data_IF_890779633165
#
_entry.id   IF_890779633165
#
_cell.length_a   1.000
_cell.length_b   1.000
_cell.length_c   1.000
_cell.angle_alpha   90.00
_cell.angle_beta   90.00
_cell.angle_gamma   90.00
#
_symmetry.space_group_name_H-M   'P 1'
#
loop_
_entity.id
_entity.type
_entity.pdbx_description
1 polymer ?
#
# COMPACT_ATOMS: atom_id res chain seq x y z
N UNK A 1 -10.75 -37.44 -32.37
CA UNK A 1 -10.04 -36.60 -31.63
C UNK A 1 -10.10 -34.66 -32.18
N UNK A 2 -11.18 -33.94 -31.40
CA UNK A 2 -11.53 -32.81 -31.73
C UNK A 2 -10.35 -31.90 -32.30
N UNK A 3 -9.96 -31.79 -33.45
CA UNK A 3 -9.22 -30.79 -34.14
C UNK A 3 -9.93 -29.09 -33.44
N UNK A 4 -9.28 -29.19 -32.05
CA UNK A 4 -9.76 -27.98 -31.45
C UNK A 4 -9.57 -26.47 -32.63
N UNK A 5 -10.47 -25.72 -32.88
CA UNK A 5 -10.17 -24.46 -32.73
C UNK A 5 -9.43 -23.99 -32.38
N UNK A 6 -8.28 -22.99 -32.83
CA UNK A 6 -6.84 -22.65 -32.13
C UNK A 6 -7.11 -21.13 -31.98
N UNK A 7 -7.71 -20.27 -31.10
CA UNK A 7 -7.52 -18.88 -31.16
C UNK A 7 -6.40 -18.25 -31.26
N UNK A 8 -6.22 -17.47 -31.97
CA UNK A 8 -4.58 -16.63 -32.13
C UNK A 8 -4.99 -15.65 -30.56
N UNK A 9 -4.04 -14.90 -29.83
CA UNK A 9 -3.97 -14.04 -28.94
C UNK A 9 -4.59 -12.92 -29.04
N UNK A 10 -4.62 -12.58 -30.69
CA UNK A 10 -5.60 -11.33 -31.52
C UNK A 10 -6.94 -11.48 -31.58
N UNK A 11 -7.12 -12.93 -31.68
CA UNK A 11 -8.51 -13.03 -32.02
C UNK A 11 -8.93 -13.13 -30.41
N UNK A 12 -8.27 -13.49 -29.46
CA UNK A 12 -8.88 -13.72 -27.83
C UNK A 12 -8.87 -12.30 -27.21
N UNK A 13 -8.01 -11.48 -27.94
CA UNK A 13 -8.40 -10.31 -27.38
C UNK A 13 -9.18 -9.08 -27.96
N UNK A 14 -9.70 -9.87 -29.78
CA UNK A 14 -10.87 -9.00 -30.24
C UNK A 14 -12.30 -9.47 -29.36
N UNK A 15 -12.12 -10.69 -28.91
CA UNK A 15 -13.65 -11.36 -28.22
C UNK A 15 -13.75 -11.03 -27.11
N UNK A 16 -12.75 -10.42 -25.74
CA UNK A 16 -12.68 -10.37 -25.03
C UNK A 16 -12.39 -8.61 -24.30
N UNK A 17 -12.61 -7.82 -25.72
CA UNK A 17 -12.63 -6.82 -25.83
C UNK A 17 -11.38 -6.02 -24.88
N UNK A 18 -10.34 -6.51 -24.99
CA UNK A 18 -8.93 -6.20 -24.42
C UNK A 18 -7.74 -5.86 -25.11
N UNK A 19 -6.56 -5.28 -25.12
CA UNK A 19 -5.46 -5.47 -26.15
C UNK A 19 -4.72 -6.21 -25.79
N UNK A 20 -4.48 -6.92 -26.99
CA UNK A 20 -3.53 -7.93 -27.26
C UNK A 20 -2.28 -8.20 -26.25
N UNK A 21 -1.73 -7.10 -25.85
CA UNK A 21 -0.86 -6.98 -24.92
C UNK A 21 -1.36 -7.49 -23.35
N UNK A 22 -2.10 -7.30 -22.88
CA UNK A 22 -2.67 -7.36 -21.86
C UNK A 22 -3.31 -8.87 -21.87
N UNK A 23 -3.65 -10.17 -22.77
CA UNK A 23 -3.75 -10.60 -23.25
C UNK A 23 -2.74 -12.16 -22.88
N UNK A 24 -1.78 -11.24 -23.63
CA UNK A 24 -0.78 -12.04 -23.34
C UNK A 24 0.38 -11.41 -21.97
N UNK A 25 0.09 -10.89 -21.89
CA UNK A 25 0.32 -10.56 -19.86
C UNK A 25 0.07 -11.55 -18.90
N UNK A 26 -1.73 -11.63 -19.36
CA UNK A 26 -2.42 -12.55 -18.28
C UNK A 26 -1.87 -14.21 -18.77
N UNK A 27 -1.80 -14.13 -20.26
CA UNK A 27 -1.18 -15.91 -20.32
C UNK A 27 0.15 -15.77 -19.77
N UNK A 28 1.07 -15.29 -19.88
CA UNK A 28 2.65 -15.00 -19.43
C UNK A 28 1.84 -15.13 -17.74
N UNK A 29 1.48 -14.17 -17.07
CA UNK A 29 1.32 -14.53 -15.35
C UNK A 29 0.55 -15.96 -15.16
N UNK A 30 -0.14 -15.80 -15.96
CA UNK A 30 -1.51 -17.50 -15.47
C UNK A 30 -0.97 -18.63 -16.46
N UNK A 31 0.15 -18.90 -16.85
CA UNK A 31 0.44 -19.92 -17.83
C UNK A 31 0.21 -21.37 -17.60
N UNK A 32 0.67 -21.32 -16.10
CA UNK A 32 0.36 -23.17 -15.42
C UNK A 32 -1.11 -23.53 -15.69
N UNK A 33 -2.24 -22.04 -15.60
CA UNK A 33 -3.07 -22.39 -15.59
C UNK A 33 -3.98 -22.24 -17.27
N UNK A 34 -3.64 -21.41 -17.87
CA UNK A 34 -4.08 -21.28 -19.10
C UNK A 34 -3.82 -22.63 -20.48
N UNK A 35 -2.60 -22.76 -19.93
CA UNK A 35 -1.78 -23.98 -20.56
C UNK A 35 -1.75 -23.85 -22.24
N UNK A 36 -1.19 -22.03 -22.60
CA UNK A 36 -1.06 -22.05 -24.15
C UNK A 36 0.00 -22.75 -24.86
N UNK A 37 -0.41 -22.84 -25.96
CA UNK A 37 0.58 -23.43 -27.07
C UNK A 37 1.09 -22.33 -27.93
N UNK A 38 2.33 -22.36 -27.82
CA UNK A 38 3.18 -21.10 -28.60
C UNK A 38 3.19 -21.77 -30.39
N UNK A 39 3.36 -21.22 -30.98
CA UNK A 39 3.14 -21.52 -32.42
C UNK A 39 4.59 -21.27 -32.79
N UNK A 40 5.40 -21.74 -33.98
CA UNK A 40 6.43 -21.82 -34.64
C UNK A 40 7.06 -20.18 -34.56
N UNK A 41 6.14 -19.34 -34.59
CA UNK A 41 6.13 -17.77 -34.83
C UNK A 41 6.13 -16.98 -33.32
N UNK A 42 6.26 -18.03 -31.86
CA UNK A 42 6.05 -17.30 -30.78
C UNK A 42 4.49 -16.27 -30.67
N UNK A 43 3.63 -16.87 -30.90
CA UNK A 43 2.45 -16.46 -31.12
C UNK A 43 1.64 -17.85 -29.72
N UNK A 44 0.82 -17.08 -28.84
CA UNK A 44 0.18 -18.03 -28.20
C UNK A 44 -1.25 -18.70 -28.59
N UNK A 45 -1.33 -19.85 -29.07
CA UNK A 45 -2.45 -20.49 -29.83
C UNK A 45 -3.27 -20.71 -28.26
N UNK A 46 -5.09 -20.46 -28.17
CA UNK A 46 -5.48 -20.47 -26.89
C UNK A 46 -6.52 -22.24 -27.73
N UNK A 47 -6.59 -22.96 -26.76
CA UNK A 47 -7.67 -24.05 -27.36
C UNK A 47 -8.42 -23.29 -26.56
N UNK A 48 -10.31 -23.65 -26.75
CA UNK A 48 -11.03 -23.04 -26.23
C UNK A 48 -11.38 -23.57 -24.42
N UNK A 49 -10.90 -24.66 -24.33
CA UNK A 49 -10.73 -24.79 -22.99
C UNK A 49 -9.66 -23.67 -22.19
N UNK A 50 -8.63 -23.21 -22.47
CA UNK A 50 -7.93 -22.40 -22.29
C UNK A 50 -8.62 -20.53 -22.16
N UNK A 51 -9.48 -20.78 -23.82
CA UNK A 51 -9.95 -19.28 -24.04
C UNK A 51 -10.94 -19.22 -22.52
N UNK A 52 -11.73 -20.16 -22.17
CA UNK A 52 -12.95 -20.39 -21.22
C UNK A 52 -12.03 -19.59 -19.81
N UNK A 53 -10.82 -20.22 -19.55
CA UNK A 53 -9.80 -20.07 -18.71
C UNK A 53 -9.35 -18.52 -18.48
N UNK A 54 -9.03 -18.07 -19.31
CA UNK A 54 -8.89 -16.43 -20.25
C UNK A 54 -9.97 -15.76 -19.46
N UNK A 55 -11.25 -16.36 -20.11
CA UNK A 55 -12.58 -15.64 -19.57
C UNK A 55 -12.70 -15.16 -18.20
N UNK A 56 -12.39 -16.58 -17.64
CA UNK A 56 -12.04 -16.75 -16.38
C UNK A 56 -11.66 -15.36 -15.30
N UNK A 57 -10.49 -15.15 -15.98
CA UNK A 57 -9.31 -14.52 -15.06
C UNK A 57 -10.13 -13.08 -15.70
N UNK A 58 -10.28 -12.91 -16.41
CA UNK A 58 -11.52 -11.49 -16.81
C UNK A 58 -12.30 -11.41 -16.00
N UNK A 59 -13.41 -11.85 -15.52
CA UNK A 59 -14.37 -12.01 -14.92
C UNK A 59 -13.49 -11.60 -13.05
N UNK A 60 -12.76 -12.76 -13.12
CA UNK A 60 -12.11 -11.87 -11.79
C UNK A 60 -11.46 -10.88 -11.64
N UNK A 61 -10.89 -10.18 -12.46
CA UNK A 61 -10.25 -9.04 -12.46
C UNK A 61 -11.39 -7.72 -12.59
N UNK A 62 -12.05 -7.94 -13.01
CA UNK A 62 -13.83 -7.18 -13.11
C UNK A 62 -14.24 -6.83 -11.63
N UNK A 63 -14.17 -8.02 -10.96
CA UNK A 63 -14.43 -8.15 -9.45
C UNK A 63 -13.69 -6.89 -8.47
N UNK A 64 -12.92 -6.75 -9.12
CA UNK A 64 -11.31 -5.73 -8.29
C UNK A 64 -10.60 -7.07 -7.61
N UNK A 65 -10.32 -7.79 -7.84
CA UNK A 65 -9.21 -9.12 -7.64
C UNK A 65 -8.15 -8.75 -8.27
N UNK A 66 -6.90 -8.22 -7.46
CA UNK A 66 -5.56 -8.39 -7.76
C UNK A 66 -5.02 -9.84 -8.26
N UNK A 67 -4.11 -9.69 -9.44
CA UNK A 67 -4.01 -10.79 -10.05
C UNK A 67 -2.97 -11.73 -9.35
N UNK A 68 -2.56 -11.12 -7.99
CA UNK A 68 -1.72 -11.43 -6.93
C UNK A 68 -3.05 -12.35 -6.03
N UNK A 69 -4.13 -11.84 -6.16
CA UNK A 69 -5.25 -12.65 -5.51
C UNK A 69 -6.04 -13.66 -5.86
N UNK A 70 -5.92 -13.44 -7.64
CA UNK A 70 -6.98 -14.42 -8.89
C UNK A 70 -5.52 -15.77 -8.39
N UNK A 71 -4.38 -15.45 -8.57
CA UNK A 71 -3.37 -16.69 -8.25
C UNK A 71 -3.66 -17.38 -6.89
N UNK A 72 -3.98 -16.73 -5.72
CA UNK A 72 -4.26 -17.67 -4.89
C UNK A 72 -4.85 -18.28 -4.59
N UNK A 73 -6.45 -17.60 -5.09
CA UNK A 73 -7.34 -18.08 -5.25
C UNK A 73 -7.57 -19.50 -5.98
N UNK A 74 -6.86 -19.23 -7.34
CA UNK A 74 -6.30 -20.31 -8.09
C UNK A 74 -5.65 -21.91 -7.15
N UNK A 75 -4.86 -21.46 -6.50
CA UNK A 75 -3.93 -22.15 -6.05
C UNK A 75 -4.72 -23.02 -4.95
N UNK A 76 -6.02 -22.21 -4.35
CA UNK A 76 -6.65 -22.33 -3.08
C UNK A 76 -7.54 -23.42 -3.75
N UNK A 77 -7.95 -23.39 -4.79
CA UNK A 77 -9.05 -24.26 -5.59
C UNK A 77 -8.74 -25.43 -6.17
N UNK A 78 -6.95 -25.65 -6.03
CA UNK A 78 -6.75 -27.21 -6.61
C UNK A 78 -6.34 -26.96 -7.89
N UNK A 79 -6.71 -25.79 -8.50
CA UNK A 79 -6.19 -25.63 -10.04
C UNK A 79 -4.92 -25.20 -10.73
N UNK A 80 -4.29 -24.40 -9.67
CA UNK A 80 -2.86 -23.98 -9.64
C UNK A 80 -1.86 -25.34 -8.95
N UNK A 81 -1.22 -25.49 -9.47
CA UNK A 81 0.01 -26.63 -8.46
C UNK A 81 0.98 -25.71 -8.16
N UNK A 82 1.29 -25.64 -7.31
CA UNK A 82 1.92 -24.50 -6.44
C UNK A 82 3.77 -25.07 -6.57
N UNK A 83 4.43 -25.35 -7.42
CA UNK A 83 5.82 -25.69 -7.70
C UNK A 83 6.28 -25.81 -8.83
N UNK A 84 6.52 -24.62 -10.02
CA UNK A 84 7.02 -24.17 -10.43
C UNK A 84 7.28 -22.69 -10.37
N UNK A 85 8.58 -22.58 -9.83
CA UNK A 85 9.34 -21.73 -9.30
C UNK A 85 10.89 -22.45 -9.49
N UNK A 86 11.20 -23.09 -10.24
CA UNK A 86 12.46 -22.50 -11.24
C UNK A 86 12.64 -23.32 -12.40
N UNK A 87 12.87 -22.53 -13.22
CA UNK A 87 13.92 -22.99 -14.36
C UNK A 87 14.09 -21.61 -15.50
N UNK A 88 14.75 -20.56 -15.34
CA UNK A 88 14.97 -19.56 -16.68
C UNK A 88 16.40 -20.66 -17.06
N UNK A 89 16.10 -20.63 -18.76
CA UNK A 89 17.29 -21.54 -19.09
C UNK A 89 17.44 -20.46 -20.50
N UNK A 90 17.83 -19.86 -21.23
CA UNK A 90 18.22 -19.57 -22.49
C UNK A 90 18.97 -20.52 -23.44
N UNK A 91 18.57 -21.15 -24.55
CA UNK A 91 18.89 -22.08 -25.91
C UNK A 91 18.51 -21.24 -27.08
N UNK A 92 18.96 -20.50 -27.74
CA UNK A 92 19.87 -20.83 -28.71
C UNK A 92 19.64 -21.20 -30.27
N UNK A 93 20.17 -20.30 -31.15
CA UNK A 93 19.84 -20.61 -32.19
C UNK A 93 19.01 -21.33 -33.25
N UNK A 94 18.71 -20.65 -34.49
CA UNK A 94 18.65 -21.11 -35.73
C UNK A 94 18.06 -19.90 -36.55
N UNK A 95 18.72 -19.72 -37.60
CA UNK A 95 18.76 -19.02 -39.12
C UNK A 95 18.06 -19.89 -39.80
N UNK A 96 17.15 -19.12 -40.83
CA UNK A 96 16.79 -19.64 -42.08
C UNK A 96 16.32 -18.80 -43.02
N UNK A 97 16.77 -18.98 -44.18
CA UNK A 97 16.71 -17.76 -45.04
C UNK A 97 15.80 -17.81 -45.59
N UNK A 98 15.35 -16.62 -46.48
CA UNK A 98 14.19 -16.15 -47.75
C UNK A 98 14.86 -16.87 -49.10
N UNK A 99 13.39 -16.92 -49.36
CA UNK A 99 13.99 -16.82 -50.77
C UNK A 99 12.64 -16.39 -51.41
N UNK A 100 12.78 -14.89 -52.70
CA UNK A 100 11.50 -14.81 -53.52
C UNK A 100 10.56 -13.86 -53.09
N UNK A 101 10.23 -12.50 -53.09
CA UNK A 101 10.54 -11.74 -54.68
C UNK A 101 9.18 -11.43 -55.13
N UNK A 102 8.85 -10.09 -55.05
CA UNK A 102 8.33 -9.02 -56.02
C UNK A 102 7.59 -8.34 -55.16
N UNK A 103 7.92 -6.41 -56.18
CA UNK A 103 7.75 -5.47 -55.57
C UNK A 103 6.43 -5.02 -56.17
N UNK A 104 5.58 -3.91 -55.76
CA UNK A 104 4.76 -3.37 -56.61
C UNK A 104 4.59 -2.30 -55.31
N UNK A 105 3.98 -0.78 -55.48
CA UNK A 105 4.02 0.73 -54.68
C UNK A 105 3.20 0.74 -53.51
N UNK A 106 3.36 -0.13 -52.47
CA UNK A 106 2.37 0.38 -51.54
C UNK A 106 2.81 1.69 -50.57
N UNK A 107 3.68 2.50 -51.28
CA UNK A 107 4.30 4.23 -50.60
C UNK A 107 3.09 5.13 -50.61
N UNK A 108 2.33 4.84 -51.05
CA UNK A 108 1.56 5.97 -50.75
C UNK A 108 0.07 6.07 -49.92
N UNK A 109 -0.63 4.85 -49.60
CA UNK A 109 -1.11 4.95 -48.25
C UNK A 109 -0.57 4.46 -46.88
N UNK A 110 0.42 3.97 -47.43
CA UNK A 110 1.33 3.43 -46.32
C UNK A 110 1.56 4.97 -45.37
N UNK A 111 2.26 6.26 -45.66
CA UNK A 111 2.78 7.09 -44.90
C UNK A 111 1.39 7.81 -44.24
N UNK A 112 -0.09 7.86 -44.25
CA UNK A 112 -0.94 8.19 -43.77
C UNK A 112 -0.97 6.77 -42.72
N UNK A 113 -1.47 5.91 -43.00
CA UNK A 113 -1.39 4.17 -41.98
C UNK A 113 0.52 4.42 -40.53
N UNK A 114 1.50 5.09 -41.38
CA UNK A 114 2.07 5.07 -40.60
C UNK A 114 2.39 6.07 -39.79
N UNK A 115 2.04 7.23 -40.28
CA UNK A 115 1.55 8.89 -39.66
C UNK A 115 0.37 8.81 -38.41
N UNK A 116 -0.53 7.95 -38.69
CA UNK A 116 -1.64 8.08 -37.76
C UNK A 116 -1.30 6.33 -36.68
N UNK A 117 -0.52 5.52 -37.50
CA UNK A 117 0.67 4.60 -36.05
C UNK A 117 1.23 4.93 -35.04
N UNK A 118 2.24 5.78 -35.60
CA UNK A 118 3.13 7.30 -34.54
C UNK A 118 2.26 7.44 -33.36
N UNK A 119 1.06 8.39 -33.99
CA UNK A 119 -0.06 9.03 -33.36
C UNK A 119 -0.40 8.05 -32.14
N UNK A 120 -0.54 6.99 -32.78
CA UNK A 120 -1.33 5.80 -32.19
C UNK A 120 -0.27 5.07 -30.88
N UNK A 121 0.74 5.16 -31.57
CA UNK A 121 1.63 4.00 -30.55
C UNK A 121 2.09 5.59 -29.46
N UNK A 122 1.82 6.73 -29.43
CA UNK A 122 2.24 8.24 -28.45
C UNK A 122 1.04 7.60 -27.59
N UNK A 123 0.01 7.46 -28.10
CA UNK A 123 -0.77 7.74 -27.12
C UNK A 123 -1.36 6.18 -26.12
N UNK A 124 -0.70 4.94 -26.70
CA UNK A 124 -0.18 3.89 -26.10
C UNK A 124 1.13 4.03 -25.20
N UNK A 125 2.23 4.95 -25.40
CA UNK A 125 2.91 5.41 -24.41
C UNK A 125 2.41 5.96 -23.42
N UNK A 126 1.93 6.95 -23.60
CA UNK A 126 0.94 7.93 -22.45
C UNK A 126 0.23 6.70 -21.90
N UNK A 127 -0.79 6.11 -22.14
CA UNK A 127 -1.16 4.75 -21.64
C UNK A 127 -0.94 3.99 -20.50
N UNK A 128 0.27 3.78 -21.31
CA UNK A 128 1.41 3.05 -20.18
C UNK A 128 1.69 3.62 -19.28
N UNK A 129 2.59 5.05 -19.67
CA UNK A 129 2.80 5.63 -18.46
C UNK A 129 1.25 6.21 -17.31
N UNK A 130 0.04 6.28 -17.72
CA UNK A 130 -1.15 6.29 -17.16
C UNK A 130 -0.89 4.64 -16.06
N UNK A 131 -0.68 3.68 -16.56
CA UNK A 131 -0.59 2.64 -16.38
C UNK A 131 0.16 2.39 -15.10
N UNK A 132 1.31 2.92 -15.73
CA UNK A 132 2.38 2.70 -13.95
C UNK A 132 2.19 3.58 -13.19
N UNK A 133 1.29 4.76 -13.44
CA UNK A 133 1.01 5.95 -12.31
C UNK A 133 -0.24 5.58 -11.82
N UNK A 134 -0.94 4.78 -12.38
CA UNK A 134 -2.18 4.19 -11.15
C UNK A 134 -1.71 3.12 -10.45
N UNK A 135 -0.59 2.11 -10.66
CA UNK A 135 -0.01 0.98 -9.95
C UNK A 135 1.07 1.85 -9.14
N UNK A 136 1.69 2.56 -9.36
CA UNK A 136 2.20 3.59 -8.23
C UNK A 136 1.60 4.19 -7.31
N UNK A 137 0.65 4.63 -7.63
CA UNK A 137 -0.85 4.99 -6.64
C UNK A 137 -1.02 4.28 -5.80
N UNK A 138 -1.19 2.92 -6.00
CA UNK A 138 -1.60 1.84 -5.37
C UNK A 138 -0.91 1.62 -3.93
N UNK A 139 0.39 1.22 -4.94
CA UNK A 139 1.88 1.19 -3.92
C UNK A 139 1.55 1.92 -2.60
N UNK A 140 1.70 3.07 -3.28
CA UNK A 140 1.78 4.61 -1.76
C UNK A 140 0.42 4.46 -1.44
N UNK A 141 -0.95 4.24 -1.61
CA UNK A 141 -1.79 4.43 -0.64
C UNK A 141 -1.79 2.92 0.27
N UNK A 142 -1.05 1.37 -0.12
CA UNK A 142 -0.95 0.28 0.52
C UNK A 142 -0.34 0.62 1.72
N UNK A 143 1.04 1.34 1.00
CA UNK A 143 1.98 2.19 1.95
C UNK A 143 1.78 3.05 3.03
N UNK A 144 0.68 3.68 3.22
CA UNK A 144 0.25 5.03 3.28
C UNK A 144 -0.97 4.29 4.30
N UNK A 145 -1.38 3.53 3.87
CA UNK A 145 -2.65 2.23 5.07
C UNK A 145 -1.93 1.32 6.13
N UNK A 146 -0.76 0.82 5.48
CA UNK A 146 -0.09 0.14 6.57
C UNK A 146 0.53 0.98 7.64
N UNK A 147 1.13 2.56 7.16
CA UNK A 147 1.49 3.27 8.30
C UNK A 147 0.50 3.77 8.92
N UNK A 148 -0.80 4.14 8.29
CA UNK A 148 -1.70 4.62 9.35
C UNK A 148 -2.45 3.25 10.32
N UNK A 149 -2.29 2.19 9.70
CA UNK A 149 -2.29 1.35 10.85
C UNK A 149 -1.58 0.75 12.07
N UNK A 150 0.51 1.08 11.30
CA UNK A 150 0.85 0.84 12.70
C UNK A 150 0.62 2.28 12.88
N UNK A 151 0.29 3.44 12.84
CA UNK A 151 0.56 4.78 13.75
C UNK A 151 -1.21 4.59 14.84
N UNK A 152 -2.03 3.93 13.71
CA UNK A 152 -3.29 3.75 14.78
C UNK A 152 -2.71 3.08 16.44
N UNK A 153 -1.78 2.51 16.31
CA UNK A 153 -1.60 1.95 17.38
C UNK A 153 -0.28 3.10 18.37
N UNK A 154 -0.32 4.28 17.90
CA UNK A 154 0.19 4.89 18.46
C UNK A 154 -0.72 6.67 18.80
N UNK A 155 -1.97 6.56 17.94
CA UNK A 155 -2.92 7.57 18.51
C UNK A 155 -3.10 7.17 19.97
N UNK A 156 -2.62 7.34 20.70
CA UNK A 156 -3.74 7.71 22.31
C UNK A 156 -4.95 8.15 22.24
N UNK A 157 -6.04 7.04 22.04
CA UNK A 157 -7.21 7.24 21.98
C UNK A 157 -7.86 9.05 22.59
N UNK A 158 -8.56 10.16 21.57
CA UNK A 158 -8.74 10.91 22.74
C UNK A 158 -9.08 11.02 24.08
N UNK A 159 -10.28 9.67 24.34
CA UNK A 159 -10.47 9.84 25.63
C UNK A 159 -9.29 9.20 26.88
N UNK A 160 -8.20 8.62 26.23
CA UNK A 160 -7.88 8.42 27.10
C UNK A 160 -5.93 9.92 27.33
N UNK A 161 -6.47 10.76 26.31
CA UNK A 161 -5.72 11.95 26.48
C UNK A 161 -6.22 12.50 27.35
N UNK A 162 -7.69 13.38 27.29
CA UNK A 162 -8.67 13.97 28.18
C UNK A 162 -8.78 12.94 29.62
N UNK A 163 -8.17 12.10 29.78
CA UNK A 163 -7.98 11.42 31.18
C UNK A 163 -6.86 11.79 31.59
N UNK A 164 -5.97 11.93 30.85
CA UNK A 164 -4.60 12.38 31.15
C UNK A 164 -4.83 14.14 31.44
N UNK A 165 -5.14 14.55 31.00
CA UNK A 165 -5.74 16.08 30.98
C UNK A 165 -6.01 16.45 32.36
N UNK A 166 -7.14 15.47 33.08
CA UNK A 166 -7.93 15.48 33.78
C UNK A 166 -7.23 15.30 35.48
N UNK A 167 -6.56 14.38 34.98
CA UNK A 167 -5.78 13.64 35.89
C UNK A 167 -4.05 14.86 36.50
N UNK A 168 -3.69 15.28 35.61
CA UNK A 168 -2.72 16.23 35.50
C UNK A 168 -3.39 17.59 36.37
N UNK A 169 -4.76 17.90 35.83
CA UNK A 169 -5.32 19.04 36.93
C UNK A 169 -5.79 18.63 38.50
N UNK A 170 -5.91 17.34 38.73
CA UNK A 170 -5.95 16.98 39.94
C UNK A 170 -4.80 17.09 40.40
N UNK A 171 -3.69 16.73 39.63
CA UNK A 171 -2.53 16.41 40.52
C UNK A 171 -2.07 18.40 40.77
N UNK A 172 -2.32 18.85 40.13
CA UNK A 172 -1.99 20.39 39.96
C UNK A 172 -2.60 20.82 41.54
N UNK A 173 -3.56 20.43 41.22
CA UNK A 173 -4.58 20.93 42.48
C UNK A 173 -4.43 20.41 44.25
N UNK A 174 -3.83 18.98 43.93
CA UNK A 174 -3.51 18.17 45.27
C UNK A 174 -1.72 18.92 45.32
N UNK A 175 -1.19 19.92 44.58
CA UNK A 175 -0.04 20.18 45.05
C UNK A 175 0.15 21.83 45.47
N UNK A 176 -1.53 22.53 44.96
CA UNK A 176 -1.37 23.71 45.15
C UNK A 176 -2.29 23.25 47.02
N UNK A 177 -2.92 22.90 47.43
CA UNK A 177 -3.24 22.49 48.34
C UNK A 177 -2.31 21.95 49.60
N UNK A 178 -1.42 21.32 48.99
CA UNK A 178 0.09 20.73 49.58
C UNK A 178 0.87 22.02 49.77
N UNK A 179 1.35 22.86 48.87
CA UNK A 179 2.01 24.32 49.07
C UNK A 179 1.19 24.91 49.99
N UNK A 180 0.24 25.14 49.68
CA UNK A 180 -0.97 26.42 51.17
C UNK A 180 -0.31 25.42 52.84
N UNK A 181 -0.42 24.06 52.67
CA UNK A 181 -0.20 23.71 53.62
C UNK A 181 1.05 23.57 54.46
N UNK A 182 1.84 23.86 53.91
CA UNK A 182 3.13 23.89 53.63
C UNK A 182 3.54 25.00 54.28
N UNK A 183 3.24 25.98 53.48
CA UNK A 183 3.20 27.32 53.99
C UNK A 183 2.67 28.11 54.92
N UNK A 184 1.73 27.32 55.71
CA UNK A 184 0.89 27.85 56.51
C UNK A 184 2.09 27.15 57.95
N UNK A 185 2.11 26.24 57.81
CA UNK A 185 3.03 25.19 58.79
C UNK A 185 4.20 25.95 58.73
N UNK A 186 4.66 26.72 57.75
CA UNK A 186 6.30 26.89 57.99
C UNK A 186 6.00 28.54 58.62
N UNK A 187 4.64 29.15 58.14
CA UNK A 187 4.25 30.58 59.01
C UNK A 187 3.64 30.54 60.50
N UNK A 188 3.50 28.91 60.59
CA UNK A 188 3.40 28.57 62.46
C UNK A 188 4.52 28.51 62.99
N UNK A 189 5.07 27.48 62.22
CA UNK A 189 6.40 27.13 63.05
C UNK A 189 7.30 28.93 63.13
N UNK A 190 7.47 29.53 62.45
CA UNK A 190 7.80 30.60 62.80
C UNK A 190 7.25 31.26 63.00
N UNK A 191 6.26 31.93 63.40
CA UNK A 191 5.26 32.54 64.39
C UNK A 191 5.60 32.16 65.87
N UNK A 192 5.70 30.43 66.26
CA UNK A 192 5.62 29.87 67.41
C UNK A 192 7.40 30.24 67.99
N UNK A 193 8.47 30.03 66.97
CA UNK A 193 9.65 30.11 67.41
C UNK A 193 10.02 31.61 67.97
N UNK A 194 9.47 32.71 67.42
CA UNK A 194 9.13 34.29 67.64
C UNK A 194 8.64 34.66 68.95
N UNK A 195 7.60 33.56 69.62
CA UNK A 195 6.81 33.78 71.21
C UNK A 195 7.48 33.18 72.00
N UNK A 196 8.83 32.27 71.72
CA UNK A 196 9.87 31.79 73.38
C UNK A 196 10.76 32.33 73.20
N UNK A 197 10.97 33.76 73.00
CA UNK A 197 12.42 34.32 73.33
C UNK A 197 11.84 36.08 73.95
N UNK A 198 10.95 36.09 75.14
CA UNK A 198 11.60 36.51 76.11
C UNK A 198 10.46 36.34 77.28
N UNK A 199 10.93 36.37 78.51
CA UNK A 199 10.33 36.69 80.06
C UNK A 199 11.57 37.65 80.66
N UNK A 200 11.31 39.03 80.51
CA UNK A 200 11.96 39.59 81.43
C UNK A 200 11.23 40.77 82.44
N UNK A 201 11.24 40.16 82.92
CA UNK A 201 11.54 41.59 84.46
C UNK A 201 10.04 42.35 84.80
N UNK A 202 9.28 41.79 85.84
CA UNK A 202 8.83 42.66 87.37
C UNK A 202 10.15 43.29 87.56
N UNK A 203 10.14 44.28 87.82
CA UNK A 203 10.66 45.45 88.60
C UNK A 203 10.05 45.85 89.75
N UNK A 204 10.13 44.74 91.13
CA UNK A 204 9.86 44.87 92.40
C UNK A 204 10.06 46.58 93.07
N UNK A 205 8.52 47.08 93.10
CA UNK A 205 8.76 47.62 94.64
C UNK A 205 9.97 47.75 95.56
N UNK A 206 10.12 49.03 96.02
CA UNK A 206 10.90 49.22 97.44
C UNK A 206 10.61 50.51 97.86
N UNK A 207 10.08 50.28 99.01
CA UNK A 207 10.03 51.97 99.70
C UNK A 207 11.35 52.26 100.34
N UNK A 208 11.01 53.41 101.39
CA UNK A 208 11.94 54.13 102.24
C UNK A 208 13.14 55.02 101.24
N UNK A 209 13.60 56.44 101.06
CA UNK A 209 12.83 56.82 102.29
C UNK A 209 13.56 58.73 102.46
N UNK A 210 12.54 59.63 102.60
CA UNK A 210 13.55 61.03 103.46
C UNK A 210 14.40 61.45 102.85
N UNK A 211 14.59 62.55 102.28
CA UNK A 211 15.11 63.80 103.08
C UNK A 211 15.07 64.96 101.93
#
# INVERSE_FOLDING_TARGET
MKEGVRISTREAAERLHVHARTVRKWIDTFEEYIEPHVNDRGHYMLTEDSYIRLRDIQKRLQENKSMRQIRQELIMEGKWDNNSEQAAEPEEDTVIQMPFGNSYPMHRLIGSLDEIGEMMETVFERLDQLEDHVFTMFDVIEEMERKMVANQQNYLPATQLHQMIEDIGKKQDQLKAELRNATFSHRLASATTETQLTPRRQKRSRFLGIF
#
